data_IF_411677259789
#
_entry.id   IF_411677259789
#
_cell.length_a   1.000
_cell.length_b   1.000
_cell.length_c   1.000
_cell.angle_alpha   90.00
_cell.angle_beta   90.00
_cell.angle_gamma   90.00
#
_symmetry.space_group_name_H-M   'P 1'
#
loop_
_entity.id
_entity.type
_entity.pdbx_description
1 polymer ?
#
# COMPACT_ATOMS: atom_id res chain seq x y z
N UNK A 1 8.57 -1.27 -11.86
CA UNK A 1 7.48 -0.52 -11.90
C UNK A 1 6.77 -0.19 -10.91
N UNK A 2 5.93 -1.37 -10.25
CA UNK A 2 5.44 -1.46 -9.34
C UNK A 2 5.85 -0.99 -7.81
N UNK A 3 7.20 -1.18 -7.71
CA UNK A 3 7.63 -0.33 -6.16
C UNK A 3 7.88 0.84 -6.56
N UNK A 4 8.16 1.79 -7.90
CA UNK A 4 7.94 3.20 -7.90
C UNK A 4 6.92 3.83 -7.30
N UNK A 5 5.86 2.90 -8.06
CA UNK A 5 4.28 3.55 -7.51
C UNK A 5 3.98 3.46 -6.55
N UNK A 6 4.37 2.34 -5.63
CA UNK A 6 4.05 2.16 -4.23
C UNK A 6 5.00 3.19 -3.39
N UNK A 7 6.54 3.77 -3.63
CA UNK A 7 6.90 4.98 -3.26
C UNK A 7 5.97 6.32 -3.43
N UNK A 8 5.62 6.32 -4.43
CA UNK A 8 4.92 7.09 -4.94
C UNK A 8 3.55 7.49 -4.36
N UNK A 9 2.83 6.48 -4.34
CA UNK A 9 1.99 6.19 -3.09
C UNK A 9 1.82 6.87 -1.77
N UNK A 10 3.21 6.26 -1.39
CA UNK A 10 3.20 6.40 0.26
C UNK A 10 3.82 7.81 0.38
N UNK A 11 4.62 8.24 -0.96
CA UNK A 11 4.51 10.19 -0.14
C UNK A 11 3.87 10.46 -0.63
N UNK A 12 2.41 10.70 -1.66
CA UNK A 12 1.69 11.01 -2.03
C UNK A 12 0.49 11.34 -0.64
N UNK A 13 0.03 10.27 0.16
CA UNK A 13 -0.59 9.68 1.01
C UNK A 13 -0.24 10.74 2.19
N UNK A 14 1.34 10.72 2.54
CA UNK A 14 1.57 11.23 3.62
C UNK A 14 1.58 12.78 3.10
N UNK A 15 2.30 13.56 1.91
CA UNK A 15 2.56 14.54 1.76
C UNK A 15 0.92 15.15 1.56
N UNK A 16 0.52 15.00 1.06
CA UNK A 16 -1.32 15.52 0.38
C UNK A 16 -1.84 15.42 1.30
N UNK A 17 -1.94 14.45 2.12
CA UNK A 17 -2.98 13.86 3.52
C UNK A 17 -2.93 15.24 4.48
N UNK A 18 -1.57 14.99 5.09
CA UNK A 18 -1.29 15.96 6.39
C UNK A 18 -1.32 17.17 5.95
N UNK A 19 -1.22 17.44 4.23
CA UNK A 19 -1.14 19.11 3.74
C UNK A 19 -2.98 20.05 3.64
N UNK A 20 -3.76 18.99 2.94
CA UNK A 20 -5.05 18.90 3.00
C UNK A 20 -5.99 18.43 3.90
N UNK A 21 -5.41 17.08 4.55
CA UNK A 21 -6.92 16.50 5.48
C UNK A 21 -6.62 16.63 6.67
N UNK A 22 -5.87 15.82 7.33
CA UNK A 22 -4.85 15.77 8.45
C UNK A 22 -4.73 16.93 9.05
N UNK A 23 -3.79 17.95 8.80
CA UNK A 23 -3.68 19.54 9.21
C UNK A 23 -4.91 20.31 9.25
N UNK A 24 -5.59 20.25 8.34
CA UNK A 24 -7.54 20.58 8.45
C UNK A 24 -8.34 20.45 9.48
N UNK A 25 -8.11 18.76 9.39
CA UNK A 25 -8.87 18.09 10.22
C UNK A 25 -8.64 18.77 11.70
N UNK A 26 -6.83 18.45 12.21
CA UNK A 26 -6.73 19.11 13.42
C UNK A 26 -7.00 20.22 13.85
N UNK A 27 -6.69 21.31 13.24
CA UNK A 27 -6.78 22.58 13.15
C UNK A 27 -8.12 22.67 13.74
N UNK A 28 -9.40 22.06 13.42
CA UNK A 28 -10.67 22.15 14.80
C UNK A 28 -10.95 22.03 15.94
N UNK A 29 -11.42 22.57 16.05
CA UNK A 29 -11.18 23.10 18.15
C UNK A 29 -12.40 21.63 18.75
N UNK A 30 -13.13 21.33 17.57
CA UNK A 30 -14.13 20.08 18.35
C UNK A 30 -13.90 18.96 17.93
N UNK A 31 -12.36 18.73 17.99
CA UNK A 31 -12.09 17.29 18.29
C UNK A 31 -12.31 16.58 19.28
N UNK A 32 -12.66 15.15 19.17
CA UNK A 32 -13.17 13.96 20.63
C UNK A 32 -12.08 14.37 21.05
N UNK A 33 -12.70 14.74 22.77
CA UNK A 33 -11.91 14.86 24.04
C UNK A 33 -11.29 13.09 24.47
N UNK A 34 -10.33 12.40 24.15
CA UNK A 34 -9.78 11.28 24.67
C UNK A 34 -9.32 11.46 25.74
N UNK A 35 -9.11 11.00 27.02
CA UNK A 35 -8.94 11.06 28.17
C UNK A 35 -8.08 12.57 28.89
N UNK A 36 -9.71 13.65 28.87
CA UNK A 36 -9.77 14.94 29.30
C UNK A 36 -8.63 15.65 28.26
N UNK A 37 -8.20 15.27 27.35
CA UNK A 37 -7.91 16.13 26.65
C UNK A 37 -7.72 15.77 25.25
N UNK A 38 -7.58 16.72 23.68
CA UNK A 38 -7.64 16.43 22.52
C UNK A 38 -5.83 15.95 21.81
N UNK A 39 -5.09 15.77 22.83
CA UNK A 39 -3.93 15.61 21.99
C UNK A 39 -3.59 14.53 22.12
N UNK A 40 -4.50 13.61 22.66
CA UNK A 40 -4.20 11.69 22.77
C UNK A 40 -4.79 11.30 21.46
N UNK A 41 -6.09 12.36 20.62
CA UNK A 41 -7.37 12.49 19.39
C UNK A 41 -5.92 13.20 17.85
N UNK A 42 -5.32 13.65 18.57
CA UNK A 42 -4.32 14.69 17.06
C UNK A 42 -3.37 13.32 16.90
N UNK A 43 -2.52 12.57 18.07
CA UNK A 43 -1.61 12.15 17.93
C UNK A 43 -2.06 11.18 17.71
N UNK A 44 -3.33 10.18 17.75
CA UNK A 44 -3.41 9.16 17.17
C UNK A 44 -4.06 9.15 15.33
N UNK A 45 -4.41 10.12 15.71
CA UNK A 45 -4.93 10.63 13.96
C UNK A 45 -4.16 10.75 12.81
N UNK A 46 -2.61 11.26 13.23
CA UNK A 46 -1.02 11.61 12.51
C UNK A 46 -0.84 10.35 12.45
N UNK A 47 -0.67 9.37 13.68
CA UNK A 47 0.00 8.35 13.42
C UNK A 47 -0.66 7.20 12.49
N UNK A 48 -1.58 6.88 12.75
CA UNK A 48 -2.79 6.43 11.92
C UNK A 48 -2.70 6.48 10.43
N UNK A 49 -2.06 8.08 10.34
CA UNK A 49 -2.23 8.23 8.94
C UNK A 49 -0.67 8.27 8.50
N UNK A 50 0.40 8.59 9.11
CA UNK A 50 1.21 7.78 8.48
C UNK A 50 2.05 6.87 8.03
N UNK A 51 1.00 5.86 9.59
CA UNK A 51 1.69 4.36 9.03
C UNK A 51 1.26 3.53 8.01
N UNK A 52 0.16 4.17 7.22
CA UNK A 52 0.24 3.22 5.98
C UNK A 52 1.25 3.94 5.30
N UNK A 53 1.75 4.71 4.98
CA UNK A 53 3.07 5.23 4.68
C UNK A 53 4.08 4.60 4.84
N UNK A 54 4.24 4.47 5.79
CA UNK A 54 5.60 3.00 6.27
C UNK A 54 4.84 1.80 5.84
N UNK A 55 3.95 1.17 5.77
CA UNK A 55 3.73 -0.06 5.22
C UNK A 55 3.79 0.11 3.59
N UNK A 56 3.21 0.83 2.68
CA UNK A 56 3.64 0.98 1.50
C UNK A 56 5.42 1.09 1.05
N UNK A 57 6.12 1.90 1.76
CA UNK A 57 7.90 1.67 1.61
C UNK A 57 8.16 0.35 1.83
N UNK A 58 7.65 -0.36 2.89
CA UNK A 58 8.06 -2.05 3.48
C UNK A 58 7.43 -2.68 1.94
N UNK A 59 6.02 -2.51 1.70
CA UNK A 59 5.87 -3.70 0.49
C UNK A 59 6.79 -3.00 -0.95
N UNK A 60 7.16 -1.55 -1.16
CA UNK A 60 8.33 -1.35 -2.20
C UNK A 60 9.96 -1.83 -1.92
N UNK A 61 9.96 -2.04 -0.82
CA UNK A 61 11.30 -3.05 -0.81
C UNK A 61 11.01 -4.52 -0.92
N UNK A 62 10.24 -4.88 -0.58
CA UNK A 62 9.60 -5.98 -1.34
C UNK A 62 9.10 -6.03 -2.45
N UNK A 63 9.15 -5.14 -3.10
CA UNK A 63 8.72 -5.47 -4.54
C UNK A 63 10.23 -5.42 -5.10
N UNK A 64 11.13 -4.34 -4.90
CA UNK A 64 12.86 -4.57 -5.11
C UNK A 64 13.19 -5.71 -4.81
N UNK A 65 13.36 -6.27 -3.94
CA UNK A 65 14.07 -7.37 -3.51
C UNK A 65 13.27 -8.33 -4.76
N UNK A 66 12.15 -8.83 -4.73
CA UNK A 66 11.45 -9.78 -5.82
C UNK A 66 11.60 -9.10 -7.42
N UNK A 67 12.15 -7.74 -7.58
CA UNK A 67 12.28 -7.71 -9.25
C UNK A 67 13.61 -8.22 -9.77
N UNK A 68 14.67 -8.25 -8.14
CA UNK A 68 15.82 -8.91 -8.72
C UNK A 68 15.87 -10.81 -9.13
N UNK A 69 14.81 -11.15 -8.32
CA UNK A 69 14.37 -12.86 -8.85
C UNK A 69 13.51 -12.72 -9.62
N UNK A 70 12.92 -12.05 -10.73
CA UNK A 70 12.01 -11.94 -11.81
C UNK A 70 13.03 -11.75 -13.02
N UNK A 71 13.91 -12.70 -13.54
CA UNK A 71 14.59 -11.98 -14.76
C UNK A 71 14.46 -13.23 -15.76
N UNK A 72 13.49 -14.21 -15.85
CA UNK A 72 13.61 -15.23 -16.86
C UNK A 72 11.85 -15.75 -16.25
N UNK A 73 10.95 -15.64 -17.58
CA UNK A 73 9.61 -16.00 -17.47
C UNK A 73 9.50 -17.50 -17.86
N UNK A 74 9.95 -17.92 -16.34
CA UNK A 74 9.69 -19.59 -16.17
C UNK A 74 8.39 -19.57 -15.99
N UNK A 75 7.41 -20.84 -16.96
CA UNK A 75 5.85 -20.66 -16.94
C UNK A 75 5.50 -21.36 -15.36
N UNK A 76 4.18 -20.82 -15.59
CA UNK A 76 3.49 -20.66 -14.22
C UNK A 76 3.52 -21.62 -14.01
N UNK A 77 3.94 -23.03 -14.41
CA UNK A 77 3.30 -24.78 -13.64
C UNK A 77 4.26 -25.18 -13.06
N UNK A 78 5.65 -24.47 -12.58
CA UNK A 78 6.78 -25.12 -11.34
C UNK A 78 6.28 -24.31 -9.80
N UNK A 79 4.68 -24.19 -9.54
CA UNK A 79 4.54 -23.84 -8.40
C UNK A 79 4.31 -24.89 -7.23
N UNK A 80 4.79 -25.82 -7.59
CA UNK A 80 4.09 -26.84 -6.63
C UNK A 80 5.38 -28.26 -6.06
N UNK A 81 6.27 -27.62 -6.49
CA UNK A 81 8.09 -28.25 -5.44
C UNK A 81 8.25 -27.62 -4.53
N UNK A 82 7.37 -27.98 -3.20
CA UNK A 82 7.77 -27.28 -1.92
C UNK A 82 9.65 -27.22 -1.59
N UNK A 83 10.40 -26.34 -1.74
CA UNK A 83 11.59 -26.16 -1.78
C UNK A 83 12.48 -25.52 -2.55
N UNK A 84 11.72 -25.21 -3.31
CA UNK A 84 11.96 -24.30 -4.59
C UNK A 84 12.28 -22.33 -4.01
N UNK A 85 13.11 -22.00 -3.86
CA UNK A 85 12.90 -20.33 -3.90
C UNK A 85 12.46 -19.48 -4.29
N UNK A 86 12.31 -19.83 -6.01
CA UNK A 86 11.37 -19.57 -6.69
C UNK A 86 9.65 -19.42 -6.81
N UNK A 87 9.57 -20.48 -6.08
CA UNK A 87 8.40 -20.59 -6.24
C UNK A 87 7.47 -20.14 -4.84
N UNK A 88 8.61 -19.83 -3.73
CA UNK A 88 8.75 -19.04 -2.43
C UNK A 88 8.36 -17.76 -3.37
N UNK A 89 9.47 -17.21 -3.38
CA UNK A 89 9.42 -15.47 -4.34
C UNK A 89 7.92 -15.31 -5.14
N UNK A 90 7.62 -16.01 -5.60
CA UNK A 90 6.30 -15.90 -6.05
C UNK A 90 5.00 -16.01 -5.38
N UNK A 91 4.82 -16.92 -4.60
CA UNK A 91 4.05 -16.60 -3.77
C UNK A 91 4.10 -15.37 -2.79
N UNK A 92 5.28 -14.79 -2.80
CA UNK A 92 5.38 -13.31 -2.07
C UNK A 92 4.52 -12.40 -2.66
N UNK A 93 4.94 -12.26 -3.85
CA UNK A 93 4.75 -11.90 -5.18
C UNK A 93 2.86 -11.69 -5.00
N UNK A 94 2.51 -12.77 -5.42
CA UNK A 94 1.05 -12.77 -4.94
C UNK A 94 -0.03 -12.42 -3.98
N UNK A 95 0.84 -12.83 -3.27
CA UNK A 95 0.41 -12.04 -1.54
C UNK A 95 0.45 -10.73 -1.66
N UNK A 96 1.16 -9.49 -1.97
CA UNK A 96 1.64 -8.53 -2.27
C UNK A 96 0.64 -7.88 -3.40
N UNK A 97 0.25 -8.57 -4.56
CA UNK A 97 -0.66 -8.37 -5.47
C UNK A 97 -1.92 -8.27 -5.16
N UNK A 98 -2.47 -9.43 -4.45
CA UNK A 98 -3.55 -9.71 -3.89
C UNK A 98 -3.99 -8.62 -2.79
N UNK A 99 -2.70 -8.12 -2.04
CA UNK A 99 -3.25 -6.80 -0.82
C UNK A 99 -3.42 -5.68 -1.74
N UNK A 100 -3.00 -5.46 -3.07
CA UNK A 100 -3.09 -3.89 -3.56
C UNK A 100 -4.08 -4.20 -4.03
N UNK A 101 -4.53 -5.23 -4.83
CA UNK A 101 -5.98 -5.58 -5.56
C UNK A 101 -7.29 -5.29 -4.47
N UNK A 102 -6.94 -5.39 -3.35
CA UNK A 102 -7.86 -5.53 -2.49
C UNK A 102 -7.92 -4.14 -1.49
N UNK A 103 -7.10 -3.33 -1.47
CA UNK A 103 -6.92 -2.02 -1.03
C UNK A 103 -7.43 -0.83 -2.53
N UNK A 104 -7.44 -1.73 -3.65
CA UNK A 104 -7.99 -0.67 -4.90
C UNK A 104 -9.08 -1.00 -4.92
N UNK A 105 -10.05 -2.39 -4.68
CA UNK A 105 -11.77 -2.74 -4.46
C UNK A 105 -12.26 -1.79 -3.25
N UNK A 106 -11.25 -1.83 -1.58
CA UNK A 106 -12.06 -1.34 -0.77
C UNK A 106 -12.03 0.36 -1.14
N UNK A 107 -10.98 0.87 -1.63
CA UNK A 107 -10.95 2.51 -2.22
C UNK A 107 -11.74 2.43 -3.38
N UNK A 108 -12.32 1.93 -4.06
CA UNK A 108 -12.82 2.06 -5.06
C UNK A 108 -14.32 2.36 -5.04
N UNK A 109 -14.87 1.28 -3.95
CA UNK A 109 -16.22 0.62 -3.54
C UNK A 109 -16.32 1.79 -2.67
N UNK A 110 -15.41 2.01 -1.28
CA UNK A 110 -15.64 3.18 -0.17
C UNK A 110 -15.64 4.58 -0.67
N UNK A 111 -14.86 4.99 -1.67
CA UNK A 111 -15.17 6.64 -2.49
C UNK A 111 -16.02 6.54 -3.58
N UNK A 112 -16.83 5.05 -3.98
CA UNK A 112 -17.46 5.42 -5.22
C UNK A 112 -16.60 5.74 -6.19
N UNK A 113 -15.52 4.96 -6.56
CA UNK A 113 -14.70 5.43 -8.12
C UNK A 113 -13.90 6.65 -8.09
N UNK A 114 -14.27 7.58 -6.48
CA UNK A 114 -13.79 9.19 -6.64
C UNK A 114 -12.88 9.30 -6.32
N UNK A 115 -11.73 8.21 -5.88
CA UNK A 115 -10.51 8.38 -5.03
C UNK A 115 -9.87 7.69 -5.85
N UNK A 116 -8.45 8.56 -7.17
CA UNK A 116 -8.09 8.12 -7.64
C UNK A 116 -6.96 6.67 -7.13
N UNK A 117 -6.61 7.04 -5.97
CA UNK A 117 -5.59 5.78 -5.55
C UNK A 117 -6.21 4.18 -5.86
N UNK A 118 -7.41 4.22 -5.88
CA UNK A 118 -7.57 2.50 -6.55
C UNK A 118 -7.47 2.52 -8.00
N UNK A 119 -7.40 3.46 -8.70
CA UNK A 119 -6.05 2.79 -9.88
C UNK A 119 -4.73 3.09 -9.77
N UNK A 120 -4.00 3.51 -8.71
CA UNK A 120 -2.61 3.55 -8.69
C UNK A 120 -2.39 1.85 -7.66
N UNK A 121 -3.61 1.40 -6.97
CA UNK A 121 -3.21 0.58 -6.32
C UNK A 121 -3.84 -0.97 -7.36
N UNK A 122 -4.57 -0.85 -8.49
CA UNK A 122 -5.03 -1.78 -9.07
C UNK A 122 -3.67 -1.47 -10.36
N UNK A 123 -3.21 -0.91 -10.82
CA UNK A 123 -1.72 -0.74 -11.63
C UNK A 123 -0.99 -1.48 -10.95
N UNK A 124 -0.43 -1.31 -9.45
CA UNK A 124 0.81 -1.97 -8.38
C UNK A 124 -0.05 -3.64 -8.29
N UNK A 125 -1.04 -3.70 -8.30
CA UNK A 125 -1.38 -5.21 -7.98
C UNK A 125 -1.21 -6.23 -9.65
N UNK A 126 -1.56 -4.98 -10.83
CA UNK A 126 -1.77 -5.77 -12.26
C UNK A 126 0.08 -5.87 -12.27
N UNK A 127 0.88 -4.70 -12.04
CA UNK A 127 1.92 -5.08 -12.46
C UNK A 127 2.93 -6.52 -11.50
N UNK A 128 2.77 -6.32 -10.52
CA UNK A 128 3.52 -7.15 -9.72
C UNK A 128 2.61 -9.12 -9.97
N UNK A 129 1.51 -9.13 -10.14
CA UNK A 129 0.60 -9.94 -10.78
C UNK A 129 1.19 -10.64 -11.90
N UNK A 130 1.14 -9.70 -13.13
CA UNK A 130 2.15 -9.82 -14.26
C UNK A 130 3.69 -10.25 -14.38
N UNK A 131 4.12 -10.25 -13.51
CA UNK A 131 5.92 -10.39 -12.88
C UNK A 131 6.23 -11.70 -12.32
N UNK A 132 5.11 -12.76 -11.65
CA UNK A 132 4.81 -14.14 -11.39
C UNK A 132 5.15 -14.94 -12.51
#
# INVERSE_FOLDING_TARGET
MAAVLAVVVAIAHSYLGERFIIGRLLRRENLPLLFGTDLWTRRILRFAWHLTTIAWFGFAGVLMVLADHFGDAAPLTAVLAAGDPQATARGVAQAVAATFALNAMVTAIGSRGRHVAWVVFAAIAALTWLAV
#
